data_IF_820767423151
#
_entry.id   IF_820767423151
#
_cell.length_a   1.000
_cell.length_b   1.000
_cell.length_c   1.000
_cell.angle_alpha   90.00
_cell.angle_beta   90.00
_cell.angle_gamma   90.00
#
_symmetry.space_group_name_H-M   'P 1'
#
loop_
_entity.id
_entity.type
_entity.pdbx_description
1 polymer ?
#
# COMPACT_ATOMS: atom_id res chain seq x y z
N UNK A 1 -23.82 15.30 -7.39
CA UNK A 1 -23.13 14.17 -8.08
C UNK A 1 -21.28 14.28 -8.41
N UNK A 2 -20.74 13.93 -7.08
CA UNK A 2 -19.21 13.94 -6.89
C UNK A 2 -18.67 13.39 -8.01
N UNK A 3 -18.25 13.93 -9.22
CA UNK A 3 -17.99 13.60 -10.37
C UNK A 3 -16.35 13.09 -10.79
N UNK A 4 -16.08 13.59 -9.43
CA UNK A 4 -14.37 13.10 -9.68
C UNK A 4 -14.02 11.85 -8.75
N UNK A 5 -14.81 11.17 -8.07
CA UNK A 5 -14.75 10.15 -7.06
C UNK A 5 -14.57 9.06 -7.83
N UNK A 6 -15.13 8.69 -8.82
CA UNK A 6 -14.68 7.27 -9.83
C UNK A 6 -13.61 7.00 -10.25
N UNK A 7 -13.32 8.09 -11.02
CA UNK A 7 -11.92 8.26 -11.61
C UNK A 7 -10.81 7.96 -10.83
N UNK A 8 -10.62 8.79 -9.46
CA UNK A 8 -8.93 8.78 -8.91
C UNK A 8 -9.20 7.38 -8.41
N UNK A 9 -10.53 7.14 -7.55
CA UNK A 9 -10.15 5.74 -7.36
C UNK A 9 -10.00 4.33 -8.14
N UNK A 10 -10.50 4.41 -9.15
CA UNK A 10 -10.24 2.75 -10.04
C UNK A 10 -8.27 3.45 -10.36
N UNK A 11 -7.90 4.15 -10.31
CA UNK A 11 -6.56 4.43 -10.92
C UNK A 11 -5.80 3.67 -9.70
N UNK A 12 -5.84 3.54 -8.45
CA UNK A 12 -5.01 3.15 -7.33
C UNK A 12 -5.11 1.65 -7.38
N UNK A 13 -3.04 1.21 -7.53
CA UNK A 13 -3.44 0.10 -6.95
C UNK A 13 -3.72 -0.51 -5.56
N UNK A 14 -3.97 -1.71 -6.10
CA UNK A 14 -4.54 -2.23 -4.57
C UNK A 14 -4.23 -3.83 -4.77
N UNK A 15 -4.80 -4.35 -3.86
CA UNK A 15 -3.94 -5.89 -3.23
C UNK A 15 -2.51 -5.95 -3.33
N UNK A 16 -2.56 -7.07 -3.87
CA UNK A 16 -0.88 -7.52 -3.94
C UNK A 16 -0.05 -6.46 -5.16
N UNK A 17 -0.69 -5.92 -6.13
CA UNK A 17 0.00 -4.89 -6.83
C UNK A 17 0.97 -3.85 -5.96
N UNK A 18 0.26 -3.28 -4.58
CA UNK A 18 0.42 -1.88 -3.69
C UNK A 18 1.79 -2.76 -2.87
N UNK A 19 1.03 -4.22 -2.42
CA UNK A 19 2.24 -4.10 -1.95
C UNK A 19 3.90 -4.74 -2.03
N UNK A 20 3.52 -5.14 -3.92
CA UNK A 20 4.56 -5.04 -4.55
C UNK A 20 5.67 -3.61 -4.76
N UNK A 21 4.82 -2.66 -4.96
CA UNK A 21 5.22 -1.34 -5.14
C UNK A 21 5.77 -1.19 -3.77
N UNK A 22 5.45 -1.34 -2.69
CA UNK A 22 5.57 -1.09 -1.40
C UNK A 22 7.17 -1.79 -1.31
N UNK A 23 7.18 -3.02 -1.40
CA UNK A 23 8.38 -4.16 -1.61
C UNK A 23 9.53 -3.65 -2.55
N UNK A 24 9.24 -2.74 -3.71
CA UNK A 24 10.09 -2.21 -4.40
C UNK A 24 10.88 -1.46 -3.98
N UNK A 25 10.05 -0.34 -3.42
CA UNK A 25 10.60 0.97 -2.11
C UNK A 25 11.51 0.55 -1.05
N UNK A 26 11.52 -0.88 -1.30
CA UNK A 26 12.23 -1.47 0.33
C UNK A 26 12.17 -1.14 1.50
N UNK A 27 10.59 -1.17 1.68
CA UNK A 27 9.51 -1.60 3.09
C UNK A 27 9.63 -3.48 3.14
N UNK A 28 9.84 -4.00 4.33
CA UNK A 28 9.48 -5.11 4.78
C UNK A 28 8.94 -5.08 5.89
N UNK A 29 8.26 -6.27 5.69
CA UNK A 29 7.46 -6.87 6.96
C UNK A 29 5.80 -6.35 6.62
N UNK A 30 5.69 -6.59 5.40
CA UNK A 30 4.56 -6.08 4.51
C UNK A 30 3.67 -6.84 4.79
N UNK A 31 2.37 -5.93 5.44
CA UNK A 31 0.95 -6.62 6.09
C UNK A 31 -0.14 -5.90 4.99
N UNK A 32 -1.32 -5.96 4.63
CA UNK A 32 -2.57 -5.42 3.93
C UNK A 32 -3.41 -5.86 5.09
N UNK A 33 -4.18 -5.52 5.18
CA UNK A 33 -5.52 -5.17 6.45
C UNK A 33 -6.71 -4.40 5.71
N UNK A 34 -7.54 -5.79 4.91
CA UNK A 34 -8.90 -5.08 4.02
C UNK A 34 -10.18 -4.96 5.09
N UNK A 35 -10.83 -3.83 4.95
CA UNK A 35 -11.66 -3.10 6.03
C UNK A 35 -12.96 -2.71 5.09
N UNK A 36 -13.48 -3.09 6.25
CA UNK A 36 -15.27 -3.07 5.15
C UNK A 36 -15.39 -3.64 4.33
N UNK A 37 -15.75 -4.81 4.50
CA UNK A 37 -15.06 -5.57 3.19
C UNK A 37 -14.58 -5.34 2.05
N UNK A 38 -13.33 -4.54 1.65
CA UNK A 38 -12.54 -4.25 0.99
C UNK A 38 -13.12 -3.15 0.15
N UNK A 39 -13.72 -2.30 0.81
CA UNK A 39 -14.15 -0.93 0.44
C UNK A 39 -12.64 0.17 0.84
N UNK A 40 -12.53 -0.05 1.75
CA UNK A 40 -10.77 0.32 1.92
C UNK A 40 -9.70 -0.69 2.58
N UNK A 41 -8.57 -0.53 2.50
CA UNK A 41 -7.46 -1.79 3.02
C UNK A 41 -6.58 -1.15 3.04
N UNK A 42 -5.47 -1.12 4.39
CA UNK A 42 -4.87 -0.60 5.50
C UNK A 42 -3.82 -1.14 4.64
N UNK A 43 -2.29 -0.75 4.32
CA UNK A 43 -1.23 -1.45 3.40
C UNK A 43 0.13 -0.86 4.86
N UNK A 44 0.46 -1.67 5.67
CA UNK A 44 1.98 -1.68 6.57
C UNK A 44 2.83 -1.91 6.14
N UNK A 45 4.11 -1.24 6.59
CA UNK A 45 5.54 -1.67 6.26
C UNK A 45 6.70 -0.83 7.13
N UNK A 46 7.46 -2.01 7.76
CA UNK A 46 8.44 -1.19 7.64
C UNK A 46 9.95 -1.03 7.02
N UNK A 47 10.49 0.26 7.09
CA UNK A 47 11.45 0.50 7.09
C UNK A 47 12.81 -0.15 7.42
N UNK A 48 13.61 -1.09 7.06
CA UNK A 48 14.63 -1.87 7.58
C UNK A 48 15.74 -0.55 8.32
N UNK A 49 16.24 -0.69 9.55
CA UNK A 49 17.31 0.09 10.11
C UNK A 49 17.96 0.23 9.83
N UNK A 50 18.83 1.20 8.68
CA UNK A 50 20.03 1.41 8.27
C UNK A 50 21.03 0.79 9.19
N UNK A 51 21.91 -0.44 8.81
CA UNK A 51 22.88 -0.97 9.68
C UNK A 51 24.33 -0.28 9.93
N UNK A 52 24.89 0.15 10.67
CA UNK A 52 26.36 0.91 10.80
C UNK A 52 26.85 0.71 9.15
N UNK A 53 26.59 2.01 8.84
CA UNK A 53 28.01 1.68 7.34
C UNK A 53 29.13 1.18 8.09
N UNK A 54 29.46 0.08 7.74
CA UNK A 54 31.32 -0.43 7.74
C UNK A 54 31.62 0.34 6.69
#
# INVERSE_FOLDING_TARGET
AYHYLPTSVSQFQDGQEMLDLLAARGLTGLRQHPLTFGITTLYVGTKPRRGPRG
#
